data_IF_620183541812
#
_entry.id   IF_620183541812
#
_cell.length_a   1.000
_cell.length_b   1.000
_cell.length_c   1.000
_cell.angle_alpha   90.00
_cell.angle_beta   90.00
_cell.angle_gamma   90.00
#
_symmetry.space_group_name_H-M   'P 1'
#
loop_
_entity.id
_entity.type
_entity.pdbx_description
1 polymer ?
#
# COMPACT_ATOMS: atom_id res chain seq x y z
N UNK A 1 -32.80 -15.12 24.59
CA UNK A 1 -31.06 -15.54 24.54
C UNK A 1 -30.57 -16.40 25.20
N UNK A 2 -30.00 -17.50 25.05
CA UNK A 2 -29.67 -18.55 26.35
C UNK A 2 -28.70 -17.88 26.59
N UNK A 3 -27.87 -18.13 28.23
CA UNK A 3 -27.29 -17.19 28.58
C UNK A 3 -25.84 -17.61 27.76
N UNK A 4 -25.73 -19.58 27.71
CA UNK A 4 -24.75 -20.08 27.16
C UNK A 4 -24.18 -19.39 25.93
N UNK A 5 -24.98 -18.60 25.14
CA UNK A 5 -25.10 -18.34 23.43
C UNK A 5 -24.71 -16.86 23.76
N UNK A 6 -24.63 -16.03 24.87
CA UNK A 6 -24.10 -14.82 24.83
C UNK A 6 -22.74 -14.97 25.14
N UNK A 7 -22.36 -15.57 26.16
CA UNK A 7 -21.30 -16.47 26.78
C UNK A 7 -20.26 -16.67 24.94
N UNK A 8 -21.26 -17.64 24.44
CA UNK A 8 -20.16 -17.34 22.96
C UNK A 8 -19.59 -16.44 22.12
N UNK A 9 -20.85 -15.58 22.44
CA UNK A 9 -20.61 -14.08 21.03
C UNK A 9 -19.80 -13.09 21.67
N UNK A 10 -20.18 -13.33 22.87
CA UNK A 10 -19.15 -12.36 23.68
C UNK A 10 -18.08 -12.40 23.68
N UNK A 11 -17.50 -13.58 24.26
CA UNK A 11 -15.76 -14.01 23.74
C UNK A 11 -15.26 -14.28 22.35
N UNK A 12 -16.18 -14.09 21.29
CA UNK A 12 -15.83 -14.38 20.17
C UNK A 12 -15.85 -13.26 19.59
N UNK A 13 -16.71 -11.96 20.17
CA UNK A 13 -16.25 -10.73 20.10
C UNK A 13 -14.82 -9.90 20.25
N UNK A 14 -14.75 -10.47 21.78
CA UNK A 14 -13.85 -10.40 22.58
C UNK A 14 -12.25 -10.75 21.26
N UNK A 15 -11.97 -11.79 20.90
CA UNK A 15 -11.08 -12.47 20.38
C UNK A 15 -10.85 -11.78 19.12
N UNK A 16 -11.92 -11.13 18.52
CA UNK A 16 -11.60 -10.60 17.06
C UNK A 16 -11.70 -8.70 17.55
N UNK A 17 -11.96 -8.72 18.27
CA UNK A 17 -11.13 -6.96 19.16
C UNK A 17 -9.89 -7.86 19.35
N UNK A 18 -9.12 -8.36 20.29
CA UNK A 18 -8.19 -8.25 20.34
C UNK A 18 -7.52 -8.83 18.97
N UNK A 19 -7.74 -9.56 18.10
CA UNK A 19 -6.83 -9.57 16.93
C UNK A 19 -7.27 -8.58 16.13
N UNK A 20 -7.82 -6.89 16.05
CA UNK A 20 -7.61 -6.21 15.50
C UNK A 20 -6.63 -5.24 16.52
N UNK A 21 -7.08 -5.07 17.86
CA UNK A 21 -6.43 -3.79 18.66
C UNK A 21 -4.90 -4.00 18.56
N UNK A 22 -4.48 -5.32 19.00
CA UNK A 22 -3.22 -5.65 19.37
C UNK A 22 -2.25 -5.51 18.01
N UNK A 23 -2.31 -5.59 16.77
CA UNK A 23 -1.52 -4.79 16.01
C UNK A 23 -1.82 -3.45 15.82
N UNK A 24 -2.66 -2.53 15.71
CA UNK A 24 -3.22 -1.53 16.36
C UNK A 24 -1.95 -0.91 16.99
N UNK A 25 -2.25 -1.32 18.25
CA UNK A 25 -1.28 -0.52 19.48
C UNK A 25 0.16 -0.89 19.19
N UNK A 26 0.32 -2.21 18.29
CA UNK A 26 1.73 -1.94 18.47
C UNK A 26 2.01 -1.08 17.45
N UNK A 27 1.32 -0.64 16.21
CA UNK A 27 1.97 -0.02 15.43
C UNK A 27 2.25 1.60 16.55
N UNK A 28 1.35 2.20 16.83
CA UNK A 28 1.46 3.25 17.52
C UNK A 28 2.00 3.58 18.52
N UNK A 29 2.50 2.33 19.07
CA UNK A 29 3.42 2.39 20.30
C UNK A 29 4.98 2.30 19.94
N UNK A 30 5.00 2.19 18.54
CA UNK A 30 6.65 1.99 17.64
C UNK A 30 7.46 3.36 17.80
N UNK A 31 8.50 3.22 18.24
CA UNK A 31 9.28 4.57 18.13
C UNK A 31 9.39 5.05 16.94
N UNK A 32 9.44 6.40 16.98
CA UNK A 32 9.56 7.40 15.87
C UNK A 32 10.77 7.06 14.53
N UNK A 33 11.80 6.83 15.53
CA UNK A 33 13.54 7.02 14.86
C UNK A 33 13.22 5.47 13.88
N UNK A 34 12.84 4.43 14.54
CA UNK A 34 12.98 2.89 13.87
C UNK A 34 12.89 2.95 12.59
N UNK A 35 12.37 4.08 11.74
CA UNK A 35 11.82 3.62 10.60
C UNK A 35 13.43 4.93 9.84
N UNK A 36 14.42 5.31 10.18
CA UNK A 36 15.41 6.15 9.71
C UNK A 36 16.50 4.69 9.38
N UNK A 37 17.15 4.70 8.23
CA UNK A 37 17.84 3.68 7.43
C UNK A 37 18.57 4.18 8.45
N UNK A 38 19.50 2.78 9.02
CA UNK A 38 20.76 2.90 9.62
C UNK A 38 22.05 3.81 8.73
N UNK A 39 23.08 4.23 9.93
CA UNK A 39 23.72 5.26 9.06
C UNK A 39 24.74 4.41 8.79
N UNK A 40 24.79 2.99 8.60
CA UNK A 40 25.38 1.81 7.67
C UNK A 40 25.10 1.64 6.56
N UNK A 41 23.91 1.87 6.65
CA UNK A 41 22.90 1.68 4.71
C UNK A 41 22.95 3.49 4.45
N UNK A 42 23.63 4.41 4.90
CA UNK A 42 23.65 6.00 3.85
C UNK A 42 23.61 5.35 2.21
N UNK A 43 22.47 5.95 1.85
CA UNK A 43 22.09 5.94 0.27
C UNK A 43 23.09 7.22 0.01
N UNK A 44 24.42 6.66 -1.11
CA UNK A 44 25.15 7.98 -1.57
C UNK A 44 23.97 8.97 -2.25
N UNK A 45 24.16 10.15 -2.37
CA UNK A 45 23.59 11.50 -3.15
C UNK A 45 23.17 10.98 -4.94
N UNK A 46 24.06 10.21 -5.31
CA UNK A 46 23.36 9.90 -6.62
C UNK A 46 22.83 8.47 -6.52
N UNK A 47 22.70 7.62 -6.02
CA UNK A 47 21.60 6.80 -5.92
C UNK A 47 20.57 7.19 -4.50
N UNK A 48 20.37 8.02 -4.64
CA UNK A 48 19.18 8.60 -3.42
C UNK A 48 17.97 9.92 -4.59
N UNK A 49 18.57 9.63 -5.94
CA UNK A 49 17.77 10.60 -6.42
C UNK A 49 16.15 10.24 -6.65
N UNK A 50 15.88 9.17 -6.68
CA UNK A 50 14.62 8.20 -6.94
C UNK A 50 13.86 8.81 -5.73
N UNK A 51 14.21 8.86 -4.47
CA UNK A 51 13.77 9.20 -3.16
C UNK A 51 13.81 10.56 -2.65
N UNK A 52 14.87 11.27 -2.56
CA UNK A 52 15.34 12.41 -2.30
C UNK A 52 16.37 13.56 -3.37
N UNK A 53 16.07 14.55 -3.40
CA UNK A 53 17.20 15.47 -3.96
C UNK A 53 16.87 16.58 -3.33
N UNK A 54 18.59 17.28 -3.07
CA UNK A 54 18.60 18.46 -2.10
C UNK A 54 19.02 19.65 -3.65
N UNK A 55 19.14 20.28 -2.73
CA UNK A 55 18.72 21.76 -3.33
C UNK A 55 19.83 22.93 -2.32
N UNK A 56 20.46 23.89 -2.90
CA UNK A 56 21.37 24.64 -2.87
C UNK A 56 21.00 25.99 -3.54
N UNK A 57 20.27 27.02 -2.86
CA UNK A 57 19.87 28.18 -3.70
C UNK A 57 19.17 27.92 -5.23
N UNK A 58 18.23 26.81 -4.85
CA UNK A 58 17.80 26.54 -5.97
C UNK A 58 18.29 25.62 -7.20
N UNK A 59 19.70 25.29 -7.07
CA UNK A 59 20.04 24.46 -7.52
C UNK A 59 20.13 22.76 -7.47
N UNK A 60 20.15 22.13 -7.64
CA UNK A 60 20.53 20.33 -7.11
C UNK A 60 21.92 20.31 -6.67
N UNK A 61 21.81 19.96 -5.64
CA UNK A 61 23.39 19.60 -4.92
C UNK A 61 24.59 18.79 -5.93
N UNK A 62 23.68 17.70 -6.52
CA UNK A 62 24.30 16.73 -7.15
C UNK A 62 25.04 17.88 -8.73
N UNK A 63 24.03 18.22 -8.68
CA UNK A 63 25.35 18.98 -10.01
C UNK A 63 26.06 19.81 -9.62
N UNK A 64 26.12 20.78 -8.83
CA UNK A 64 26.86 21.46 -8.01
C UNK A 64 28.40 20.41 -7.92
N UNK A 65 27.69 19.16 -7.38
CA UNK A 65 29.24 18.40 -7.11
C UNK A 65 30.15 17.95 -8.34
N UNK A 66 28.84 17.51 -9.49
CA UNK A 66 29.43 16.92 -10.46
C UNK A 66 30.35 18.33 -11.18
N UNK A 67 29.63 19.69 -11.12
CA UNK A 67 30.43 20.94 -11.92
C UNK A 67 31.79 21.20 -11.20
N UNK A 68 31.92 20.55 -9.97
CA UNK A 68 33.45 21.00 -9.35
C UNK A 68 32.82 22.16 -8.24
N UNK A 69 31.64 23.11 -8.32
CA UNK A 69 30.95 23.77 -7.65
C UNK A 69 30.78 23.79 -6.24
N UNK A 70 31.37 22.77 -5.72
CA UNK A 70 31.06 22.76 -4.21
C UNK A 70 31.98 23.57 -3.61
N UNK A 71 31.73 24.72 -3.67
CA UNK A 71 32.44 25.86 -2.91
C UNK A 71 31.44 26.80 -2.97
N UNK A 72 30.64 26.98 -2.45
CA UNK A 72 29.28 28.12 -2.66
C UNK A 72 30.23 29.50 -2.16
N UNK A 73 30.61 29.79 -3.21
CA UNK A 73 31.39 31.38 -2.87
C UNK A 73 30.56 32.46 -3.68
N UNK A 74 30.01 33.46 -3.55
CA UNK A 74 29.47 34.61 -4.49
C UNK A 74 30.46 35.59 -5.37
N UNK A 75 30.01 35.87 -6.31
CA UNK A 75 30.96 36.94 -6.77
C UNK A 75 31.89 38.15 -5.72
N UNK A 76 31.14 38.32 -4.62
CA UNK A 76 31.68 38.97 -3.50
C UNK A 76 32.55 38.23 -2.39
N UNK A 77 32.29 37.02 -2.65
CA UNK A 77 33.26 36.05 -1.68
C UNK A 77 32.46 34.93 -1.54
N UNK A 78 32.86 34.17 0.13
CA UNK A 78 32.41 33.34 0.29
C UNK A 78 31.20 33.21 1.20
N UNK A 79 30.10 33.35 1.32
CA UNK A 79 29.00 33.32 2.12
C UNK A 79 28.53 32.37 2.59
N UNK A 80 28.10 31.87 3.92
CA UNK A 80 27.95 30.96 4.97
C UNK A 80 26.33 30.44 4.09
N UNK A 81 25.78 29.27 3.88
CA UNK A 81 24.06 28.81 3.40
C UNK A 81 23.73 28.84 4.47
N UNK A 82 22.61 29.69 4.13
CA UNK A 82 21.88 30.06 5.56
C UNK A 82 20.49 28.59 5.26
N UNK A 83 20.03 27.92 6.32
CA UNK A 83 19.31 26.95 6.31
C UNK A 83 17.88 27.26 5.28
N UNK A 84 17.49 28.35 5.28
CA UNK A 84 16.58 28.87 4.20
C UNK A 84 16.69 28.60 2.69
N UNK A 85 17.73 28.66 2.48
CA UNK A 85 18.45 28.17 1.22
C UNK A 85 18.69 26.80 0.61
N UNK A 86 18.70 26.01 1.57
CA UNK A 86 18.97 24.23 1.41
C UNK A 86 17.39 23.84 1.48
N UNK A 87 16.94 23.08 0.35
CA UNK A 87 15.35 22.19 -0.15
C UNK A 87 15.72 21.05 -0.01
N UNK A 88 14.75 20.34 0.54
CA UNK A 88 14.50 19.21 0.10
C UNK A 88 13.33 18.54 -0.72
N UNK A 89 13.56 18.24 -1.96
CA UNK A 89 12.23 17.48 -2.81
C UNK A 89 12.48 15.81 -2.10
N UNK A 90 11.23 15.50 -1.75
CA UNK A 90 11.23 13.98 -1.63
C UNK A 90 10.30 13.56 -2.60
N UNK A 91 10.51 12.56 -2.93
CA UNK A 91 9.52 11.69 -3.93
C UNK A 91 8.45 10.98 -2.97
N UNK A 92 7.52 11.49 -2.74
CA UNK A 92 6.33 10.64 -2.19
C UNK A 92 5.55 9.81 -3.14
N UNK A 93 6.09 9.41 -4.07
CA UNK A 93 5.20 8.29 -5.16
C UNK A 93 5.09 6.82 -4.05
N UNK A 94 5.38 6.33 -3.33
CA UNK A 94 5.21 5.30 -2.65
C UNK A 94 4.39 5.97 -1.57
N UNK A 95 4.24 6.80 -1.15
CA UNK A 95 3.20 7.78 -0.10
C UNK A 95 1.56 7.22 -1.49
N UNK A 96 1.94 8.04 -1.93
CA UNK A 96 0.87 7.70 -2.93
C UNK A 96 0.12 6.63 -3.84
N UNK A 97 1.25 5.58 -3.50
CA UNK A 97 0.79 3.96 -3.72
C UNK A 97 0.00 3.96 -2.68
N UNK A 98 0.62 3.42 -1.28
CA UNK A 98 0.16 3.50 0.01
C UNK A 98 -1.57 3.84 -0.05
N UNK A 99 -1.77 5.36 -0.88
CA UNK A 99 -3.44 5.94 -0.35
C UNK A 99 -3.89 5.02 -1.30
N UNK A 100 -3.18 4.59 -2.40
CA UNK A 100 -4.35 3.85 -3.04
C UNK A 100 -4.74 2.09 -3.26
N UNK A 101 -3.82 1.89 -2.24
CA UNK A 101 -3.48 0.48 -1.97
C UNK A 101 -5.20 -0.16 -1.81
N UNK A 102 -6.04 0.06 -0.29
CA UNK A 102 -7.11 0.46 -0.54
C UNK A 102 -8.51 -0.19 -1.36
N UNK A 103 -8.39 0.98 -2.32
CA UNK A 103 -9.37 1.17 -3.46
C UNK A 103 -8.48 0.22 -4.63
N UNK A 104 -7.24 0.23 -5.26
CA UNK A 104 -6.68 -1.35 -5.83
C UNK A 104 -6.91 -2.74 -5.10
N UNK A 105 -7.17 -2.80 -4.28
CA UNK A 105 -7.55 -4.42 -3.87
C UNK A 105 -9.07 -4.31 -3.57
N UNK A 106 -10.07 -3.21 -3.37
CA UNK A 106 -11.32 -3.41 -3.85
C UNK A 106 -11.20 -3.52 -5.74
N UNK A 107 -11.01 -3.27 -6.35
CA UNK A 107 -10.38 -3.60 -7.59
C UNK A 107 -10.34 -5.05 -7.70
N UNK A 108 -9.48 -5.66 -6.67
CA UNK A 108 -8.93 -7.08 -7.26
C UNK A 108 -9.92 -7.89 -6.73
N UNK A 109 -11.08 -7.16 -5.11
CA UNK A 109 -11.65 -8.14 -4.83
C UNK A 109 -12.83 -8.40 -6.00
N UNK A 110 -13.46 -7.22 -6.98
CA UNK A 110 -14.46 -7.37 -7.91
C UNK A 110 -14.20 -8.24 -8.74
N UNK A 111 -13.00 -8.03 -9.70
CA UNK A 111 -12.37 -8.73 -10.60
C UNK A 111 -12.31 -10.38 -10.66
N UNK A 112 -11.92 -10.56 -9.41
CA UNK A 112 -12.32 -11.79 -8.67
C UNK A 112 -13.41 -12.54 -8.80
N UNK A 113 -14.41 -12.21 -7.88
CA UNK A 113 -15.92 -12.17 -7.64
C UNK A 113 -16.15 -12.42 -9.29
N UNK A 114 -15.74 -11.50 -10.08
CA UNK A 114 -16.43 -11.28 -11.24
C UNK A 114 -16.06 -12.79 -12.77
N UNK A 115 -14.64 -12.88 -11.93
CA UNK A 115 -13.78 -14.45 -12.88
C UNK A 115 -14.06 -15.34 -12.03
N UNK A 116 -14.79 -15.09 -10.84
CA UNK A 116 -15.40 -16.78 -10.22
C UNK A 116 -17.11 -16.37 -10.81
N UNK A 117 -17.79 -15.82 -11.21
CA UNK A 117 -19.10 -16.13 -11.91
C UNK A 117 -18.87 -16.50 -13.67
N UNK A 118 -18.25 -15.89 -13.71
CA UNK A 118 -17.42 -16.41 -15.22
C UNK A 118 -17.45 -18.06 -15.59
N UNK A 119 -16.25 -18.22 -14.15
CA UNK A 119 -16.47 -20.02 -14.44
C UNK A 119 -17.02 -20.85 -14.05
N UNK A 120 -18.17 -19.95 -12.83
CA UNK A 120 -19.26 -20.91 -12.85
C UNK A 120 -20.47 -21.30 -13.64
N UNK A 121 -20.55 -20.10 -14.46
CA UNK A 121 -21.11 -20.23 -15.78
C UNK A 121 -20.93 -21.10 -16.62
N UNK A 122 -19.61 -21.15 -17.44
CA UNK A 122 -19.20 -21.95 -18.02
C UNK A 122 -18.75 -23.32 -17.87
N UNK A 123 -18.28 -23.43 -16.60
CA UNK A 123 -18.45 -24.84 -15.95
C UNK A 123 -19.51 -25.39 -15.64
N UNK A 124 -20.85 -24.85 -16.04
CA UNK A 124 -22.05 -25.51 -15.69
C UNK A 124 -22.53 -25.40 -14.35
N UNK A 125 -21.35 -25.37 -13.28
CA UNK A 125 -22.35 -25.22 -12.05
C UNK A 125 -23.15 -24.26 -11.63
N UNK A 126 -23.58 -23.59 -12.36
CA UNK A 126 -24.94 -22.42 -12.21
C UNK A 126 -26.20 -23.39 -13.17
N UNK A 127 -26.11 -24.10 -13.44
CA UNK A 127 -27.63 -25.09 -14.21
C UNK A 127 -28.80 -24.91 -13.50
N UNK A 128 -29.38 -23.87 -14.03
CA UNK A 128 -30.66 -23.53 -13.63
C UNK A 128 -31.70 -24.92 -12.93
N UNK A 129 -32.32 -25.24 -11.93
CA UNK A 129 -33.20 -26.65 -10.97
C UNK A 129 -34.20 -26.99 -12.67
N UNK A 130 -34.85 -25.71 -13.48
CA UNK A 130 -35.72 -26.32 -14.39
C UNK A 130 -35.15 -26.64 -15.73
N UNK A 131 -33.96 -26.49 -15.97
CA UNK A 131 -33.38 -27.04 -16.92
C UNK A 131 -32.83 -28.56 -17.14
N UNK A 132 -32.65 -28.80 -15.48
CA UNK A 132 -32.58 -30.11 -14.87
C UNK A 132 -33.73 -31.32 -15.64
N UNK A 133 -35.05 -30.63 -15.25
CA UNK A 133 -36.09 -31.40 -14.97
C UNK A 133 -36.64 -31.22 -16.75
N UNK A 134 -36.61 -30.14 -17.18
CA UNK A 134 -36.50 -30.77 -18.99
C UNK A 134 -35.97 -31.45 -19.79
N UNK A 135 -34.64 -31.57 -19.37
CA UNK A 135 -33.81 -32.84 -20.11
C UNK A 135 -34.10 -34.32 -19.27
N UNK A 136 -34.03 -33.65 -18.54
CA UNK A 136 -34.81 -35.68 -17.52
C UNK A 136 -36.24 -36.06 -18.01
N UNK A 137 -37.31 -34.41 -18.21
CA UNK A 137 -38.44 -35.04 -18.45
C UNK A 137 -38.71 -35.48 -20.33
N UNK A 138 -37.93 -34.57 -21.09
CA UNK A 138 -37.50 -35.23 -22.46
C UNK A 138 -36.95 -36.41 -22.68
N UNK A 139 -36.25 -37.02 -21.83
CA UNK A 139 -35.80 -38.63 -22.03
C UNK A 139 -36.97 -39.32 -21.97
N UNK A 140 -37.89 -39.27 -20.54
CA UNK A 140 -38.83 -39.76 -20.74
C UNK A 140 -40.02 -39.74 -21.18
N UNK A 141 -40.58 -39.05 -22.03
CA UNK A 141 -41.19 -39.30 -23.20
C UNK A 141 -41.56 -39.61 -24.78
N UNK A 142 -39.91 -39.97 -24.91
CA UNK A 142 -39.30 -40.90 -26.21
C UNK A 142 -39.69 -42.28 -25.73
N UNK A 143 -39.82 -43.01 -25.09
CA UNK A 143 -39.59 -44.51 -24.21
C UNK A 143 -40.84 -45.41 -24.41
#
# INVERSE_FOLDING_TARGET
MPPRIRFLYASLAVVFFCIAAVPLYRELSRPADIWWTPRTMLVPLTGSQDRVEIYARGKRLLTLIEAGQLRIADDTGASVLAATEVGLRFNNWDRVRADRLPLVLGYAAVCGAVVMVILLVSTGRLAYRGEKERVAGSDATTR
#
